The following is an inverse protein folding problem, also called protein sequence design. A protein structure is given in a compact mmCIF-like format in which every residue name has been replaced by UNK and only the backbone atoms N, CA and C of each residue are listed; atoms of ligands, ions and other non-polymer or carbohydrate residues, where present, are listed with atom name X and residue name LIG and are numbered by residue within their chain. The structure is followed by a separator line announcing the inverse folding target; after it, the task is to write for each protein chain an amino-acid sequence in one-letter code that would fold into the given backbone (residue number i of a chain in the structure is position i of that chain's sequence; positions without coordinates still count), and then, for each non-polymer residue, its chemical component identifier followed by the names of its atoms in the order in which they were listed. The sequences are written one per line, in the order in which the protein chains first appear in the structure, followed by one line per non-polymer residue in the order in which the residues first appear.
data_IF_523192808548
#
_entry.id   IF_523192808548
#
_cell.length_a   1.000
_cell.length_b   1.000
_cell.length_c   1.000
_cell.angle_alpha   90.00
_cell.angle_beta   90.00
_cell.angle_gamma   90.00
#
_symmetry.space_group_name_H-M   'P 1'
#
loop_
_entity.id
_entity.type
_entity.pdbx_description
1 polymer ?
#
# COMPACT_ATOMS: atom_id res chain seq x y z
N UNK A 1 -83.77 17.49 21.14
CA UNK A 1 -82.97 18.90 21.02
C UNK A 1 -81.87 18.35 20.34
N UNK A 2 -81.22 18.74 19.39
CA UNK A 2 -79.85 18.59 18.99
C UNK A 2 -79.33 19.64 19.20
N UNK A 3 -77.87 19.99 19.55
CA UNK A 3 -76.95 20.39 18.76
C UNK A 3 -76.09 20.01 17.74
N UNK A 4 -75.39 20.91 17.36
CA UNK A 4 -74.74 20.49 15.99
C UNK A 4 -73.15 20.78 16.07
N UNK A 5 -71.93 20.11 15.39
CA UNK A 5 -70.98 20.61 14.81
C UNK A 5 -69.55 20.03 15.96
N UNK A 6 -68.57 19.73 15.58
CA UNK A 6 -67.62 19.95 14.32
C UNK A 6 -67.01 18.66 14.14
N UNK A 7 -66.64 18.39 12.68
CA UNK A 7 -66.11 17.16 12.01
C UNK A 7 -64.79 18.24 11.88
N UNK A 8 -63.43 17.60 12.05
CA UNK A 8 -62.03 18.20 11.77
C UNK A 8 -61.13 16.84 10.91
N UNK A 9 -60.15 17.37 10.04
CA UNK A 9 -59.75 16.73 9.09
C UNK A 9 -58.19 16.57 9.45
N UNK A 10 -57.68 15.43 10.45
CA UNK A 10 -56.05 14.96 10.44
C UNK A 10 -55.73 15.10 8.82
N UNK A 11 -54.86 16.08 8.57
CA UNK A 11 -54.00 15.99 7.70
C UNK A 11 -52.97 15.42 7.57
N UNK A 12 -52.79 14.42 7.36
CA UNK A 12 -51.99 13.13 6.96
C UNK A 12 -50.26 13.74 5.66
N UNK A 13 -49.15 14.42 6.87
CA UNK A 13 -48.28 15.07 6.42
C UNK A 13 -47.01 13.60 5.77
N UNK A 14 -47.00 13.27 4.23
CA UNK A 14 -46.18 12.64 4.07
C UNK A 14 -44.88 13.32 3.92
N UNK A 15 -44.06 13.11 4.26
CA UNK A 15 -42.67 13.71 4.80
C UNK A 15 -41.74 13.10 3.58
N UNK A 16 -41.69 13.62 2.65
CA UNK A 16 -40.67 13.12 1.37
C UNK A 16 -39.44 13.67 2.25
N UNK A 17 -38.78 12.87 2.36
CA UNK A 17 -37.02 12.45 2.79
C UNK A 17 -36.40 13.13 1.35
N UNK A 18 -35.77 13.90 1.35
CA UNK A 18 -34.82 13.76 -0.07
C UNK A 18 -33.65 12.75 0.31
N UNK A 19 -33.80 11.72 -0.51
CA UNK A 19 -32.54 10.08 -0.41
C UNK A 19 -31.74 11.15 -0.90
N UNK A 20 -30.67 11.50 -0.04
CA UNK A 20 -28.87 12.41 -0.82
C UNK A 20 -28.34 11.02 -1.01
N UNK A 21 -27.92 10.51 -2.11
CA UNK A 21 -27.10 9.93 -2.83
C UNK A 21 -26.05 10.22 -2.66
N UNK A 22 -25.13 9.63 -1.86
CA UNK A 22 -23.98 9.68 -1.39
C UNK A 22 -23.31 8.89 -2.68
N UNK A 23 -22.78 9.72 -3.23
CA UNK A 23 -21.86 9.53 -4.56
C UNK A 23 -20.51 9.14 -3.51
N UNK A 24 -20.28 7.62 -4.37
CA UNK A 24 -19.25 7.14 -3.21
C UNK A 24 -17.93 7.56 -4.05
N UNK A 25 -17.09 8.08 -4.14
CA UNK A 25 -16.32 8.44 -4.55
C UNK A 25 -15.48 6.97 -4.47
N UNK A 26 -14.81 6.91 -5.95
CA UNK A 26 -13.97 5.68 -6.34
C UNK A 26 -12.91 5.16 -5.41
N UNK A 27 -12.71 4.27 -4.53
CA UNK A 27 -11.75 4.01 -3.75
C UNK A 27 -10.30 4.38 -4.30
N UNK A 28 -9.30 5.00 -3.74
CA UNK A 28 -8.12 5.38 -4.46
C UNK A 28 -7.77 4.02 -4.59
N UNK A 29 -6.75 4.25 -6.22
CA UNK A 29 -6.11 3.02 -6.60
C UNK A 29 -5.28 2.46 -5.40
N UNK A 30 -5.24 1.44 -5.01
CA UNK A 30 -3.62 0.79 -4.07
C UNK A 30 -2.13 1.40 -5.04
N UNK A 31 -0.98 2.25 -4.08
CA UNK A 31 -0.48 2.82 -4.22
C UNK A 31 0.42 1.09 -4.98
N UNK A 32 0.71 1.15 -6.08
CA UNK A 32 2.30 0.66 -6.80
C UNK A 32 3.30 1.25 -6.88
N UNK A 33 4.37 0.76 -6.84
CA UNK A 33 5.37 1.42 -6.47
C UNK A 33 5.91 1.40 -7.93
N UNK A 34 6.98 2.14 -8.57
CA UNK A 34 6.74 2.80 -10.12
C UNK A 34 7.93 1.41 -10.53
N UNK A 35 7.86 1.18 -11.96
CA UNK A 35 9.31 0.37 -12.12
C UNK A 35 10.36 1.14 -13.07
N UNK A 36 11.57 0.51 -12.93
CA UNK A 36 12.80 1.59 -13.73
C UNK A 36 13.94 0.51 -13.50
N UNK A 37 13.67 -0.32 -14.49
CA UNK A 37 15.45 -1.16 -14.54
C UNK A 37 16.61 -0.51 -14.57
N UNK A 38 16.62 0.68 -14.92
CA UNK A 38 17.75 1.37 -15.25
C UNK A 38 18.44 1.60 -13.96
N UNK A 39 18.09 1.85 -13.12
CA UNK A 39 18.71 1.79 -11.76
C UNK A 39 19.20 0.75 -11.34
N UNK A 40 18.79 -0.52 -11.40
CA UNK A 40 19.35 -1.97 -10.79
C UNK A 40 20.53 -1.78 -11.69
N UNK A 41 21.72 -1.95 -11.54
CA UNK A 41 23.03 -2.18 -11.98
C UNK A 41 23.19 -3.65 -12.09
N UNK A 42 23.69 -4.47 -13.00
CA UNK A 42 24.88 -5.74 -12.50
C UNK A 42 25.86 -5.42 -11.86
N UNK A 43 25.30 -5.63 -10.66
CA UNK A 43 27.34 -5.89 -9.76
C UNK A 43 27.32 -7.73 -9.63
N UNK A 44 28.70 -8.24 -9.71
CA UNK A 44 29.04 -9.41 -9.61
C UNK A 44 29.03 -9.74 -8.37
N UNK A 45 28.40 -11.31 -8.41
CA UNK A 45 27.50 -11.88 -6.90
C UNK A 45 26.28 -11.49 -6.89
N UNK A 46 25.63 -10.61 -7.58
CA UNK A 46 23.96 -10.10 -7.38
C UNK A 46 23.41 -11.29 -7.23
N UNK A 47 23.26 -12.00 -8.36
CA UNK A 47 22.25 -13.17 -8.08
C UNK A 47 22.69 -14.00 -6.82
N UNK A 48 24.04 -14.20 -6.10
CA UNK A 48 24.28 -15.02 -5.18
C UNK A 48 24.00 -14.36 -3.51
N UNK A 49 22.90 -13.00 -4.22
CA UNK A 49 23.07 -12.63 -2.57
C UNK A 49 21.62 -12.98 -1.77
N UNK A 50 21.75 -13.14 -0.76
CA UNK A 50 20.82 -13.83 0.19
C UNK A 50 19.28 -12.44 0.14
N UNK A 51 18.54 -13.33 -0.11
CA UNK A 51 17.21 -11.76 0.41
C UNK A 51 16.13 -12.43 1.21
N UNK A 52 15.38 -11.68 1.66
CA UNK A 52 13.94 -12.24 2.55
C UNK A 52 13.35 -12.71 1.87
N UNK A 53 12.36 -13.83 2.76
CA UNK A 53 11.34 -14.47 2.15
C UNK A 53 10.48 -13.78 2.86
N UNK A 54 9.07 -12.93 2.14
CA UNK A 54 8.35 -12.00 2.27
C UNK A 54 7.00 -12.72 2.16
N UNK A 55 5.80 -12.07 2.66
CA UNK A 55 4.19 -11.81 1.89
C UNK A 55 4.18 -10.95 1.57
N UNK A 56 3.88 -10.70 -0.01
CA UNK A 56 3.38 -10.14 -0.69
C UNK A 56 2.60 -8.88 -0.25
N UNK A 57 1.83 -9.06 0.60
CA UNK A 57 0.79 -8.13 1.24
C UNK A 57 1.33 -7.03 2.05
N UNK A 58 2.54 -7.77 2.64
CA UNK A 58 3.12 -6.86 3.75
C UNK A 58 3.97 -5.56 3.51
N UNK A 59 4.56 -6.08 1.72
CA UNK A 59 5.20 -5.28 1.24
C UNK A 59 4.28 -4.09 0.43
N UNK A 60 3.05 -4.49 0.04
CA UNK A 60 2.35 -3.37 -0.25
C UNK A 60 1.61 -2.37 0.59
N UNK A 61 2.52 -2.40 1.79
CA UNK A 61 2.07 -2.15 2.89
C UNK A 61 3.22 -0.44 3.07
N UNK A 62 3.73 -0.84 2.35
CA UNK A 62 5.18 -0.17 2.21
C UNK A 62 4.52 1.27 1.06
N UNK A 63 4.50 2.40 1.37
CA UNK A 63 3.55 3.68 0.78
C UNK A 63 4.35 4.86 0.76
N UNK A 64 4.45 5.78 0.43
CA UNK A 64 5.02 7.03 0.14
C UNK A 64 4.58 7.68 2.15
N UNK A 65 5.64 8.30 2.89
CA UNK A 65 5.10 8.75 4.13
C UNK A 65 5.08 7.64 5.32
N UNK A 66 5.20 6.56 4.91
CA UNK A 66 5.54 5.12 5.49
C UNK A 66 6.76 5.19 6.85
N UNK A 67 7.06 5.43 8.19
CA UNK A 67 7.96 5.70 8.60
C UNK A 67 9.24 4.08 8.60
N UNK A 68 10.49 4.46 8.27
CA UNK A 68 11.48 3.68 7.87
C UNK A 68 11.69 2.57 8.94
N UNK A 69 11.26 2.73 10.65
CA UNK A 69 10.94 1.72 11.10
C UNK A 69 10.24 0.97 11.55
N UNK A 70 8.71 1.26 10.49
CA UNK A 70 7.58 0.28 10.30
C UNK A 70 8.43 -0.32 9.23
N UNK A 71 8.70 0.03 8.00
CA UNK A 71 9.33 -1.01 7.52
C UNK A 71 10.03 -2.11 7.63
N UNK A 72 11.29 -2.05 9.31
CA UNK A 72 12.15 -3.23 9.71
C UNK A 72 10.76 -4.37 10.40
N UNK A 73 9.76 -3.71 10.77
CA UNK A 73 8.54 -4.63 11.14
C UNK A 73 7.53 -5.33 9.99
N UNK A 74 7.55 -4.91 8.99
CA UNK A 74 6.91 -5.34 7.52
C UNK A 74 7.89 -6.67 6.64
N UNK A 75 9.51 -5.96 6.67
CA UNK A 75 10.21 -7.00 5.55
C UNK A 75 11.54 -6.96 6.39
N UNK A 76 12.22 -6.70 7.13
CA UNK A 76 13.17 -6.86 8.12
C UNK A 76 14.03 -5.67 7.66
N UNK A 77 15.31 -5.57 8.45
CA UNK A 77 16.29 -5.21 7.81
C UNK A 77 16.91 -5.09 6.08
N UNK A 78 17.58 -4.38 5.67
CA UNK A 78 18.11 -4.78 4.54
C UNK A 78 19.39 -5.26 4.94
N UNK A 79 19.99 -6.27 3.92
CA UNK A 79 20.65 -7.26 3.49
C UNK A 79 22.20 -6.65 3.71
N UNK A 80 22.14 -5.20 3.04
CA UNK A 80 23.38 -4.95 2.64
C UNK A 80 24.28 -3.82 3.37
N UNK A 81 24.22 -3.69 4.39
CA UNK A 81 24.23 -2.42 5.67
C UNK A 81 23.70 -1.38 5.35
N UNK A 82 22.58 -1.16 4.20
CA UNK A 82 22.24 -0.18 3.75
C UNK A 82 21.11 0.60 4.89
N UNK A 83 20.69 -0.21 6.17
CA UNK A 83 20.29 0.39 6.99
C UNK A 83 20.54 2.35 7.74
N UNK A 84 21.44 2.66 7.53
CA UNK A 84 21.89 3.97 8.06
C UNK A 84 21.56 4.42 6.27
N UNK A 85 22.02 4.22 5.85
CA UNK A 85 21.34 5.20 4.17
C UNK A 85 19.57 5.76 4.28
N UNK A 86 19.28 6.55 2.72
CA UNK A 86 18.46 7.10 2.20
C UNK A 86 17.85 6.23 1.75
N UNK A 87 18.78 5.20 0.72
CA UNK A 87 18.31 4.56 -0.18
C UNK A 87 18.67 2.94 0.26
N UNK A 88 17.15 1.95 0.55
CA UNK A 88 17.80 0.29 0.47
C UNK A 88 17.49 -0.66 -0.48
N UNK A 89 18.35 -1.00 -0.51
CA UNK A 89 18.03 -2.23 -1.89
C UNK A 89 17.26 -3.69 -1.49
N UNK A 90 16.66 -4.16 -2.05
CA UNK A 90 16.27 -5.11 -1.14
C UNK A 90 16.48 -6.67 -2.18
N UNK A 91 16.61 -7.66 -2.24
CA UNK A 91 16.21 -8.66 -2.87
C UNK A 91 15.74 -9.65 -2.03
N UNK A 92 13.89 -9.44 -2.43
CA UNK A 92 12.98 -10.09 -2.05
C UNK A 92 12.39 -11.37 -2.84
N UNK A 93 12.21 -12.58 -1.84
CA UNK A 93 11.45 -13.77 -2.18
C UNK A 93 9.98 -13.79 -1.97
N UNK A 94 8.84 -13.71 -3.20
CA UNK A 94 7.75 -13.85 -2.87
C UNK A 94 7.53 -15.09 -3.21
N UNK A 95 6.87 -15.93 -2.35
CA UNK A 95 6.01 -17.30 -2.60
C UNK A 95 5.15 -17.44 -4.03
N UNK A 96 5.31 -18.34 -5.25
CA UNK A 96 4.18 -18.26 -6.33
C UNK A 96 3.07 -18.60 -6.05
N UNK A 97 2.81 -19.37 -4.34
CA UNK A 97 1.01 -18.92 -4.44
C UNK A 97 1.26 -19.06 -2.96
N UNK A 98 0.26 -18.79 -1.84
CA UNK A 98 0.10 -19.29 -0.65
C UNK A 98 0.67 -20.50 -0.41
N UNK A 99 1.57 -20.30 0.63
CA UNK A 99 2.18 -21.96 1.16
C UNK A 99 3.05 -22.42 0.02
N UNK A 100 3.73 -21.86 -0.76
CA UNK A 100 4.42 -22.24 -2.01
C UNK A 100 5.59 -22.42 -1.50
N UNK A 101 6.62 -23.32 -1.59
CA UNK A 101 8.34 -23.66 -1.63
C UNK A 101 8.79 -23.20 -2.69
N UNK A 102 8.26 -22.59 -3.65
CA UNK A 102 8.72 -22.20 -5.15
C UNK A 102 8.60 -20.62 -5.00
N UNK A 103 9.37 -20.07 -5.02
CA UNK A 103 9.52 -18.08 -5.15
C UNK A 103 10.29 -17.89 -5.90
N UNK A 104 9.66 -16.46 -6.37
CA UNK A 104 10.23 -15.61 -7.67
C UNK A 104 11.24 -14.33 -6.77
N UNK A 105 11.83 -14.21 -7.21
CA UNK A 105 13.41 -13.52 -7.08
C UNK A 105 12.82 -12.22 -7.28
N UNK A 106 12.93 -10.94 -6.30
CA UNK A 106 12.41 -9.78 -7.18
C UNK A 106 13.49 -8.66 -6.40
N UNK A 107 13.81 -7.85 -6.74
CA UNK A 107 14.75 -6.55 -6.65
C UNK A 107 13.95 -5.41 -6.61
N UNK A 108 14.06 -4.44 -5.57
CA UNK A 108 13.39 -3.28 -5.01
C UNK A 108 14.20 -2.53 -4.21
N UNK A 109 14.47 -1.02 -4.87
CA UNK A 109 14.88 -0.06 -4.01
C UNK A 109 13.73 0.92 -3.48
N UNK A 110 13.90 1.29 -2.25
CA UNK A 110 13.04 1.86 -1.41
C UNK A 110 13.81 3.39 -1.16
N UNK A 111 13.11 4.15 -1.41
CA UNK A 111 14.06 5.55 -1.02
C UNK A 111 13.45 6.50 -0.19
N UNK A 112 14.15 7.29 0.63
CA UNK A 112 13.59 7.86 1.86
C UNK A 112 14.20 8.65 1.99
N UNK A 113 12.81 10.13 2.45
CA UNK A 113 13.32 11.00 2.82
C UNK A 113 13.34 11.83 3.83
N UNK A 114 14.15 12.51 4.67
CA UNK A 114 13.61 13.26 5.79
C UNK A 114 13.53 15.09 5.48
N UNK A 115 12.02 15.10 5.72
CA UNK A 115 11.59 16.69 5.59
C UNK A 115 12.24 17.57 6.76
N UNK A 116 12.32 18.96 6.04
CA UNK A 116 13.55 19.71 6.98
C UNK A 116 12.12 20.54 8.10
N UNK A 117 12.93 20.38 9.07
CA UNK A 117 12.01 20.41 10.65
C UNK A 117 11.70 19.34 10.67
N UNK A 118 11.43 17.98 10.26
CA UNK A 118 11.03 16.34 10.85
C UNK A 118 12.10 15.94 11.15
N UNK A 119 11.96 14.77 12.46
CA UNK A 119 13.21 13.91 12.85
C UNK A 119 12.72 12.71 11.95
N UNK A 120 11.77 12.65 11.78
CA UNK A 120 11.24 11.18 11.27
C UNK A 120 11.88 10.91 9.33
N UNK A 121 11.76 9.91 9.18
CA UNK A 121 12.57 9.27 7.59
C UNK A 121 11.56 8.43 7.05
N UNK A 122 10.62 8.98 6.16
CA UNK A 122 9.56 8.25 5.33
C UNK A 122 9.93 8.29 4.40
N UNK A 123 9.00 6.48 3.90
CA UNK A 123 9.32 6.78 2.67
C UNK A 123 8.84 7.44 1.49
N UNK A 124 9.32 8.11 0.18
CA UNK A 124 9.13 9.25 -0.70
C UNK A 124 9.20 8.36 -2.01
N UNK A 125 10.10 7.34 -2.20
CA UNK A 125 9.51 6.29 -3.18
C UNK A 125 9.96 4.85 -3.42
N UNK A 126 9.40 3.79 -4.08
CA UNK A 126 9.05 2.50 -4.02
C UNK A 126 9.40 2.29 -5.67
N UNK A 127 10.81 1.59 -6.07
CA UNK A 127 10.95 1.23 -7.35
C UNK A 127 11.05 -0.23 -7.33
N UNK A 128 10.78 -0.74 -8.44
CA UNK A 128 11.16 -2.18 -8.90
C UNK A 128 11.59 -2.06 -9.99
N UNK A 129 12.13 -3.59 -9.85
CA UNK A 129 13.74 -4.11 -11.43
C UNK A 129 12.59 -4.07 -12.39
N UNK A 130 11.38 -5.38 -11.93
CA UNK A 130 10.64 -5.94 -13.37
C UNK A 130 8.98 -5.21 -12.78
N UNK A 131 8.16 -5.21 -13.85
CA UNK A 131 7.01 -5.01 -13.71
C UNK A 131 6.01 -6.30 -13.08
N UNK A 132 6.68 -7.70 -13.12
CA UNK A 132 5.68 -8.31 -12.47
C UNK A 132 5.80 -8.79 -11.05
N UNK A 133 6.77 -8.11 -10.41
CA UNK A 133 7.39 -7.77 -9.33
C UNK A 133 6.47 -6.78 -8.80
N UNK A 134 6.04 -5.77 -9.15
CA UNK A 134 5.25 -4.70 -8.44
C UNK A 134 3.64 -5.38 -8.90
N UNK A 135 3.58 -6.26 -9.91
CA UNK A 135 2.14 -6.60 -9.91
C UNK A 135 1.73 -7.85 -8.93
N UNK A 136 2.94 -8.41 -8.35
CA UNK A 136 2.47 -9.50 -7.59
C UNK A 136 2.21 -8.82 -6.23
N UNK A 137 2.93 -7.64 -5.88
CA UNK A 137 2.58 -6.94 -4.85
C UNK A 137 1.35 -6.17 -4.90
N UNK A 138 0.48 -5.37 -5.93
CA UNK A 138 -0.12 -4.47 -5.83
C UNK A 138 -1.62 -5.56 -6.48
N UNK A 139 -1.37 -7.29 -6.76
CA UNK A 139 -2.54 -8.31 -6.50
C UNK A 139 -2.53 -8.99 -5.00
N UNK A 140 -1.70 -8.83 -4.15
CA UNK A 140 -1.74 -9.04 -3.06
C UNK A 140 -2.93 -9.03 -2.61
N UNK A 141 -3.89 -9.24 -1.23
CA UNK A 141 -4.88 -8.89 -0.08
C UNK A 141 -4.72 -9.17 1.15
#
# INVERSE_FOLDING_TARGET
MMPKLLVAPLAAGLALSPAVAAEQAPAAAPFVGRVDPAIFHKTPLEERKIGATVDPAAVRLITPGVDKFTIYRLIGPPHFMEGITRRWNYVLFFPVAPGSVERVRCRVEIRFIRERGHYDVTVSDVIWQDQACADRVAAAR
#
